data_IF_549145965385
#
_entry.id   IF_549145965385
#
_cell.length_a   1.000
_cell.length_b   1.000
_cell.length_c   1.000
_cell.angle_alpha   90.00
_cell.angle_beta   90.00
_cell.angle_gamma   90.00
#
_symmetry.space_group_name_H-M   'P 1'
#
loop_
_entity.id
_entity.type
_entity.pdbx_description
1 polymer ?
#
# COMPACT_ATOMS: atom_id res chain seq x y z
N UNK A 1 22.92 -12.37 -30.40
CA UNK A 1 21.67 -12.56 -31.51
C UNK A 1 20.98 -10.85 -32.18
N UNK A 2 20.54 -10.09 -31.05
CA UNK A 2 19.49 -8.79 -31.35
C UNK A 2 20.97 -8.01 -32.18
N UNK A 3 21.85 -8.08 -31.84
CA UNK A 3 23.18 -7.14 -32.14
C UNK A 3 23.90 -8.13 -33.94
N UNK A 4 23.51 -8.72 -34.04
CA UNK A 4 24.00 -9.28 -34.93
C UNK A 4 22.89 -9.17 -36.13
N UNK A 5 21.64 -9.20 -35.67
CA UNK A 5 20.28 -8.95 -36.72
C UNK A 5 20.54 -7.53 -37.14
N UNK A 6 20.51 -6.39 -36.35
CA UNK A 6 20.91 -4.86 -36.08
C UNK A 6 21.92 -4.59 -37.43
N UNK A 7 22.57 -5.07 -37.00
CA UNK A 7 24.51 -4.91 -37.64
C UNK A 7 24.38 -5.35 -39.34
N UNK A 8 23.67 -6.68 -39.77
CA UNK A 8 23.45 -7.69 -40.76
C UNK A 8 22.16 -6.25 -41.75
N UNK A 9 21.25 -6.00 -40.54
CA UNK A 9 19.84 -5.04 -41.34
C UNK A 9 20.79 -3.43 -41.92
N UNK A 10 21.51 -3.42 -41.10
CA UNK A 10 22.20 -1.78 -41.37
C UNK A 10 23.32 -1.96 -42.53
N UNK A 11 24.00 -3.18 -42.61
CA UNK A 11 24.85 -3.33 -43.90
C UNK A 11 24.40 -3.30 -44.92
N UNK A 12 23.42 -3.84 -45.08
CA UNK A 12 22.42 -4.60 -46.10
C UNK A 12 21.32 -3.31 -46.75
N UNK A 13 20.74 -2.62 -45.67
CA UNK A 13 19.76 -1.38 -46.62
C UNK A 13 20.48 0.15 -46.56
N UNK A 14 21.65 0.06 -45.41
CA UNK A 14 22.51 1.25 -45.57
C UNK A 14 21.13 2.27 -44.33
N UNK A 15 20.51 2.05 -43.58
CA UNK A 15 19.43 2.18 -42.86
C UNK A 15 19.32 1.68 -41.46
N UNK A 16 19.41 2.68 -40.16
CA UNK A 16 18.91 1.98 -38.75
C UNK A 16 17.65 1.40 -39.44
N UNK A 17 17.31 0.00 -38.23
CA UNK A 17 16.03 0.05 -38.22
C UNK A 17 15.65 0.72 -37.34
N UNK A 18 13.99 0.52 -37.57
CA UNK A 18 12.94 1.31 -36.70
C UNK A 18 12.53 0.40 -35.19
N UNK A 19 12.56 -0.49 -35.24
CA UNK A 19 12.87 -1.52 -33.87
C UNK A 19 13.19 -3.12 -34.25
N UNK A 20 13.60 -3.28 -32.96
CA UNK A 20 13.99 -4.74 -32.76
C UNK A 20 12.56 -6.09 -32.52
N UNK A 21 12.51 -6.85 -33.28
CA UNK A 21 11.18 -7.53 -33.02
C UNK A 21 11.41 -8.72 -32.20
N UNK A 22 10.12 -8.98 -31.60
CA UNK A 22 9.59 -10.08 -30.22
C UNK A 22 10.86 -10.24 -29.65
N UNK A 23 11.36 -9.19 -28.42
CA UNK A 23 11.90 -9.65 -27.75
C UNK A 23 11.63 -9.95 -26.35
N UNK A 24 12.38 -10.49 -25.45
CA UNK A 24 12.22 -10.91 -23.72
C UNK A 24 11.21 -9.27 -23.32
N UNK A 25 10.89 -8.47 -23.37
CA UNK A 25 10.68 -7.50 -23.04
C UNK A 25 9.10 -6.92 -24.11
N UNK A 26 8.86 -7.33 -24.68
CA UNK A 26 7.76 -6.99 -25.63
C UNK A 26 7.94 -7.25 -27.17
N UNK A 27 6.90 -7.33 -28.01
CA UNK A 27 6.69 -7.29 -29.37
C UNK A 27 7.69 -6.53 -29.97
N UNK A 28 8.11 -5.22 -29.89
CA UNK A 28 8.80 -3.84 -30.33
C UNK A 28 9.90 -3.33 -29.75
N UNK A 29 10.85 -3.31 -29.76
CA UNK A 29 11.92 -2.49 -29.29
C UNK A 29 12.69 -1.43 -29.93
N UNK A 30 11.85 -0.21 -29.71
CA UNK A 30 12.44 1.32 -30.72
C UNK A 30 13.24 1.47 -30.93
N UNK A 31 13.54 2.37 -32.12
CA UNK A 31 15.58 2.86 -32.02
C UNK A 31 15.98 3.31 -31.21
N UNK A 32 15.67 4.12 -30.12
CA UNK A 32 16.02 4.94 -28.78
C UNK A 32 15.74 3.97 -27.91
N UNK A 33 15.35 3.00 -27.67
CA UNK A 33 15.75 1.92 -26.80
C UNK A 33 16.96 1.54 -27.21
N UNK A 34 17.06 0.72 -28.95
CA UNK A 34 18.24 0.43 -29.06
C UNK A 34 19.35 0.87 -28.50
N UNK A 35 19.63 2.09 -29.16
CA UNK A 35 20.12 3.48 -28.84
C UNK A 35 20.85 3.41 -27.44
N UNK A 36 19.82 3.41 -26.14
CA UNK A 36 20.09 3.26 -24.94
C UNK A 36 20.50 2.16 -24.33
N UNK A 37 19.72 0.72 -24.70
CA UNK A 37 20.25 -0.35 -24.32
C UNK A 37 22.13 -0.74 -24.59
N UNK A 38 22.10 -0.43 -25.87
CA UNK A 38 23.97 -0.70 -26.27
C UNK A 38 24.76 0.30 -25.34
N UNK A 39 24.36 1.46 -25.49
CA UNK A 39 25.06 2.48 -24.38
C UNK A 39 25.47 1.76 -23.62
N UNK A 40 24.50 1.52 -22.54
CA UNK A 40 24.03 0.89 -21.08
C UNK A 40 24.83 0.26 -21.39
N UNK A 41 25.26 -1.36 -22.00
CA UNK A 41 25.61 -2.40 -22.35
C UNK A 41 27.31 -2.35 -22.30
N UNK A 42 27.97 -0.86 -23.35
CA UNK A 42 28.84 -0.68 -23.49
C UNK A 42 30.14 0.08 -22.27
N UNK A 43 28.78 0.81 -21.70
CA UNK A 43 29.18 1.73 -20.29
C UNK A 43 29.63 0.64 -19.24
N UNK A 44 28.89 -0.26 -19.41
CA UNK A 44 28.81 -1.37 -18.07
C UNK A 44 30.47 -2.06 -18.33
N UNK A 45 30.87 -2.07 -19.61
CA UNK A 45 31.69 -2.76 -19.84
C UNK A 45 33.01 -1.82 -19.73
N UNK A 46 32.87 -0.84 -19.96
CA UNK A 46 33.83 0.20 -19.90
C UNK A 46 34.19 0.43 -18.13
N UNK A 47 33.12 0.52 -17.27
CA UNK A 47 33.26 0.83 -16.06
C UNK A 47 33.94 -0.51 -15.18
N UNK A 48 33.32 -1.74 -15.55
CA UNK A 48 33.57 -2.73 -14.54
C UNK A 48 34.69 -3.93 -15.06
N UNK A 49 35.33 -3.61 -16.47
CA UNK A 49 35.72 -4.56 -17.52
C UNK A 49 34.96 -6.11 -17.83
N UNK A 50 33.77 -6.08 -17.30
CA UNK A 50 33.09 -7.24 -17.41
C UNK A 50 32.17 -6.99 -18.54
N UNK A 51 31.73 -8.26 -19.17
CA UNK A 51 30.34 -8.50 -19.84
C UNK A 51 29.44 -8.92 -19.07
N UNK A 52 28.32 -7.76 -19.59
CA UNK A 52 27.16 -7.52 -19.31
C UNK A 52 26.24 -9.14 -19.64
N UNK A 53 26.15 -9.62 -18.52
CA UNK A 53 25.20 -10.84 -18.70
C UNK A 53 23.49 -10.52 -18.90
N UNK A 54 22.70 -9.24 -18.56
CA UNK A 54 21.38 -8.78 -18.70
C UNK A 54 21.69 -7.34 -18.88
N UNK A 55 20.60 -6.37 -19.60
CA UNK A 55 20.21 -5.12 -18.76
C UNK A 55 18.78 -4.64 -19.13
N UNK A 56 18.94 -4.45 -17.94
CA UNK A 56 17.66 -3.95 -17.28
C UNK A 56 16.96 -2.40 -17.63
N UNK A 57 15.78 -2.64 -18.48
CA UNK A 57 15.53 -1.39 -19.40
C UNK A 57 14.36 -0.72 -19.13
N UNK A 58 13.91 0.42 -19.42
CA UNK A 58 12.29 0.96 -19.01
C UNK A 58 11.82 1.06 -20.70
N UNK A 59 10.63 1.52 -20.57
CA UNK A 59 10.40 1.84 -22.36
C UNK A 59 10.82 3.10 -22.37
N UNK A 60 11.38 3.49 -23.87
CA UNK A 60 11.95 5.30 -24.17
C UNK A 60 10.67 5.93 -23.82
N UNK A 61 9.61 6.19 -24.04
CA UNK A 61 8.40 6.97 -23.61
C UNK A 61 8.43 7.07 -21.92
N UNK A 62 8.74 6.37 -20.77
CA UNK A 62 9.09 7.14 -19.90
C UNK A 62 10.30 7.04 -19.48
N UNK A 63 11.37 7.36 -20.05
CA UNK A 63 13.06 7.64 -20.17
C UNK A 63 12.45 8.75 -20.37
N UNK A 64 12.50 9.53 -21.46
CA UNK A 64 11.59 10.52 -22.64
C UNK A 64 11.29 11.86 -21.73
N UNK A 65 10.55 11.00 -20.05
CA UNK A 65 9.66 12.13 -19.67
C UNK A 65 10.51 13.16 -18.51
N UNK A 66 10.17 14.05 -18.46
CA UNK A 66 10.84 15.26 -17.58
C UNK A 66 11.04 14.50 -16.34
N UNK A 67 12.21 14.10 -15.41
CA UNK A 67 12.52 14.49 -13.95
C UNK A 67 12.04 15.77 -13.52
N UNK A 68 10.91 15.74 -12.89
CA UNK A 68 10.36 16.87 -11.82
C UNK A 68 10.71 17.09 -11.02
N UNK A 69 11.37 16.95 -10.01
CA UNK A 69 12.05 16.88 -8.89
C UNK A 69 12.94 15.29 -8.72
N UNK A 70 13.90 15.38 -7.78
CA UNK A 70 14.50 14.15 -6.78
C UNK A 70 14.11 13.74 -5.22
N UNK A 71 13.67 12.70 -5.03
CA UNK A 71 13.29 12.47 -3.15
C UNK A 71 14.53 11.54 -2.30
N UNK A 72 14.83 11.73 -1.59
CA UNK A 72 15.80 10.70 -0.74
C UNK A 72 14.68 10.00 -0.08
N UNK A 73 15.07 8.82 0.42
CA UNK A 73 14.18 7.77 1.09
C UNK A 73 13.63 8.69 2.71
N UNK A 74 14.61 9.27 2.81
CA UNK A 74 13.71 10.03 4.36
C UNK A 74 12.97 10.95 3.96
N UNK A 75 13.09 11.90 3.18
CA UNK A 75 11.91 12.78 2.77
C UNK A 75 10.77 11.75 2.33
N UNK A 76 10.50 10.84 1.73
CA UNK A 76 9.38 9.85 1.43
C UNK A 76 8.94 9.43 2.58
N UNK A 77 9.43 9.10 3.42
CA UNK A 77 9.00 8.47 4.75
C UNK A 77 8.54 9.35 5.83
N UNK A 78 8.93 10.55 5.83
CA UNK A 78 8.27 11.18 6.54
C UNK A 78 6.88 11.77 5.65
N UNK A 79 6.97 12.41 4.48
CA UNK A 79 5.67 12.27 3.69
C UNK A 79 4.40 10.98 3.76
N UNK A 80 5.32 9.49 4.14
CA UNK A 80 4.38 8.69 4.07
C UNK A 80 3.55 8.57 5.71
N UNK A 81 4.56 9.29 6.90
CA UNK A 81 4.38 9.43 8.05
C UNK A 81 2.81 10.49 7.92
N UNK A 82 3.12 11.44 7.00
CA UNK A 82 2.01 12.81 7.20
C UNK A 82 0.44 11.97 6.62
N UNK A 83 1.07 11.45 5.36
CA UNK A 83 -0.41 10.41 4.52
C UNK A 83 -1.41 9.95 5.39
N UNK A 84 0.05 8.43 6.33
CA UNK A 84 -1.16 7.59 7.10
C UNK A 84 -2.05 8.61 8.03
N UNK A 85 -1.43 9.45 8.61
CA UNK A 85 -1.82 10.29 9.72
C UNK A 85 -3.21 10.94 9.19
N UNK A 86 -2.97 11.23 8.10
CA UNK A 86 -3.90 12.03 7.48
C UNK A 86 -5.45 10.56 6.99
N UNK A 87 -4.64 9.70 6.57
CA UNK A 87 -5.74 8.92 5.93
C UNK A 87 -6.54 8.34 7.49
N UNK A 88 -6.09 8.07 8.39
CA UNK A 88 -6.34 7.53 10.13
C UNK A 88 -7.80 8.76 10.34
N UNK A 89 -7.04 9.56 10.29
CA UNK A 89 -7.87 11.19 10.72
C UNK A 89 -9.02 11.47 9.95
N UNK A 90 -8.85 11.61 8.70
CA UNK A 90 -9.78 11.86 7.53
C UNK A 90 -10.68 11.02 7.13
N UNK A 91 -10.26 9.47 7.27
CA UNK A 91 -11.37 8.61 6.74
C UNK A 91 -10.46 8.79 4.61
N UNK A 92 -9.92 9.53 3.92
CA UNK A 92 -9.82 9.51 2.74
C UNK A 92 -8.47 9.65 2.56
N UNK A 93 -7.88 9.49 0.86
CA UNK A 93 -6.21 10.10 0.53
C UNK A 93 -6.66 11.72 0.76
N UNK A 94 -6.01 12.30 0.87
CA UNK A 94 -5.47 13.27 0.81
C UNK A 94 -5.30 13.35 -1.12
N UNK A 95 -5.66 14.76 -1.05
CA UNK A 95 -5.69 15.31 -2.93
C UNK A 95 -3.81 14.92 -3.31
N UNK A 96 -3.16 15.26 -2.27
CA UNK A 96 -1.77 15.34 -2.38
C UNK A 96 -0.89 15.48 -1.34
N UNK A 97 0.26 15.35 -0.72
CA UNK A 97 1.09 15.38 0.18
C UNK A 97 2.32 16.84 -0.57
N UNK A 98 3.09 17.28 0.43
CA UNK A 98 3.91 18.03 0.33
C UNK A 98 5.58 17.66 0.56
N UNK A 99 6.31 17.58 -0.17
CA UNK A 99 7.61 16.99 0.18
C UNK A 99 8.78 18.53 -0.42
N UNK A 100 9.15 18.56 0.99
CA UNK A 100 9.88 20.15 0.67
C UNK A 100 8.72 21.27 -0.14
N UNK A 101 9.26 21.96 -1.11
CA UNK A 101 8.24 22.97 -1.81
C UNK A 101 7.34 22.56 -2.57
N UNK A 102 7.93 20.74 -2.99
CA UNK A 102 6.70 20.36 -4.08
C UNK A 102 5.65 19.44 -3.63
N UNK A 103 4.41 19.99 -4.31
CA UNK A 103 2.96 19.52 -4.05
C UNK A 103 3.10 17.72 -5.30
N UNK A 104 3.21 16.69 -4.45
CA UNK A 104 3.05 15.41 -5.21
C UNK A 104 1.80 14.48 -4.99
N UNK A 105 1.10 14.11 -6.31
CA UNK A 105 -0.14 13.92 -6.14
C UNK A 105 0.08 12.44 -5.52
N UNK A 106 -1.39 11.66 -5.35
CA UNK A 106 -1.29 10.35 -4.95
C UNK A 106 -0.39 9.54 -5.37
N UNK A 107 -0.77 9.28 -7.05
CA UNK A 107 -0.33 8.75 -8.26
C UNK A 107 1.14 8.82 -8.03
N UNK A 108 1.62 9.78 -8.13
CA UNK A 108 3.12 9.97 -8.08
C UNK A 108 3.51 9.50 -6.73
N UNK A 109 2.60 9.48 -5.52
CA UNK A 109 3.29 9.57 -4.19
C UNK A 109 3.11 7.49 -4.09
N UNK A 110 2.05 7.11 -4.59
CA UNK A 110 2.73 5.74 -4.57
C UNK A 110 3.63 5.16 -5.23
N UNK A 111 4.18 5.56 -6.37
CA UNK A 111 4.99 5.37 -7.35
C UNK A 111 6.94 5.84 -6.16
N UNK A 112 6.65 6.72 -5.31
CA UNK A 112 7.94 7.03 -4.27
C UNK A 112 7.37 5.73 -3.44
N UNK A 113 6.84 5.58 -2.50
CA UNK A 113 6.24 5.00 -1.76
C UNK A 113 6.67 3.11 -2.29
N UNK A 114 6.86 2.77 -3.49
CA UNK A 114 7.06 1.73 -3.54
C UNK A 114 8.35 1.50 -3.98
N UNK A 115 8.63 2.21 -4.92
CA UNK A 115 10.36 2.34 -5.30
C UNK A 115 11.05 2.89 -3.97
N UNK A 116 10.67 3.73 -2.77
CA UNK A 116 11.64 3.61 -1.75
C UNK A 116 11.55 1.98 -1.18
N UNK A 117 10.33 1.42 -0.67
CA UNK A 117 10.03 0.26 0.05
C UNK A 117 11.24 -0.95 -0.31
N UNK A 118 11.02 -1.13 -2.10
CA UNK A 118 12.01 -1.64 -2.38
C UNK A 118 13.26 -1.58 -2.58
N UNK A 119 13.99 -0.07 -2.74
CA UNK A 119 15.29 0.38 -2.09
C UNK A 119 15.49 0.30 -0.84
N UNK A 120 14.86 0.08 0.32
CA UNK A 120 15.26 -0.10 1.19
C UNK A 120 15.22 -1.54 1.92
N UNK A 121 14.11 -2.32 0.88
CA UNK A 121 14.62 -3.69 0.97
C UNK A 121 16.29 -4.34 0.75
N UNK A 122 16.53 -3.57 -0.60
CA UNK A 122 18.05 -3.82 -1.31
C UNK A 122 18.96 -3.11 -0.79
N UNK A 123 18.78 -2.42 0.48
CA UNK A 123 20.05 -1.57 0.42
C UNK A 123 20.44 -0.68 -0.45
N UNK A 124 19.48 -0.07 -1.02
CA UNK A 124 19.65 1.17 -1.71
C UNK A 124 19.41 2.25 -1.35
N UNK A 125 20.35 3.46 -1.26
CA UNK A 125 20.10 4.85 -0.85
C UNK A 125 19.82 6.13 -2.05
N UNK A 126 19.60 5.94 -2.89
CA UNK A 126 19.57 6.59 -4.21
C UNK A 126 18.70 7.45 -4.34
N UNK A 127 18.87 8.84 -4.41
CA UNK A 127 17.44 9.53 -4.45
C UNK A 127 16.47 9.09 -5.69
N UNK A 128 15.47 8.89 -5.61
CA UNK A 128 13.99 8.22 -6.39
C UNK A 128 13.73 9.82 -6.89
N UNK A 129 13.79 9.80 -8.32
CA UNK A 129 13.34 10.77 -9.71
C UNK A 129 11.69 10.84 -10.01
N UNK A 130 10.99 11.96 -9.50
CA UNK A 130 9.87 12.53 -9.88
C UNK A 130 9.11 12.57 -10.99
N UNK A 131 8.24 11.90 -11.19
CA UNK A 131 7.53 11.63 -12.61
C UNK A 131 5.99 11.67 -12.94
N UNK A 132 5.27 11.95 -13.88
CA UNK A 132 3.92 12.40 -13.80
C UNK A 132 3.51 10.76 -14.04
N UNK A 133 2.21 10.54 -13.31
CA UNK A 133 1.64 8.76 -13.50
C UNK A 133 -0.12 9.44 -13.74
N UNK A 134 -0.77 8.69 -14.65
CA UNK A 134 -2.23 9.18 -14.36
C UNK A 134 -2.72 8.48 -13.45
N UNK A 135 -4.08 9.13 -12.72
CA UNK A 135 -4.83 8.17 -11.69
C UNK A 135 -5.55 7.01 -12.29
N UNK A 136 -6.06 6.43 -11.59
CA UNK A 136 -6.80 5.04 -11.77
C UNK A 136 -7.84 5.31 -12.21
N UNK A 137 -8.28 4.61 -12.83
CA UNK A 137 -9.66 4.84 -13.79
C UNK A 137 -10.93 4.39 -13.05
N UNK A 138 -10.74 3.10 -12.54
CA UNK A 138 -11.77 2.20 -11.74
C UNK A 138 -11.19 1.03 -10.92
N UNK A 139 -10.99 1.71 -9.58
CA UNK A 139 -10.59 1.22 -8.00
C UNK A 139 -12.01 0.19 -8.06
N UNK A 140 -11.31 -1.25 -7.88
CA UNK A 140 -12.15 -2.19 -7.45
C UNK A 140 -11.73 -3.48 -6.36
N UNK A 141 -12.11 -3.64 -5.05
CA UNK A 141 -12.09 -4.45 -3.81
C UNK A 141 -12.84 -5.50 -3.64
N UNK A 142 -12.25 -6.79 -2.95
CA UNK A 142 -12.67 -7.63 -2.81
C UNK A 142 -11.81 -8.32 -1.93
N UNK A 143 -11.38 -8.06 -1.33
CA UNK A 143 -10.22 -8.26 0.47
C UNK A 143 -11.11 -8.53 1.68
N UNK A 144 -10.76 -9.18 2.61
CA UNK A 144 -11.12 -9.29 3.86
C UNK A 144 -9.94 -8.57 4.49
N UNK A 145 -10.41 -8.73 5.90
CA UNK A 145 -9.04 -8.32 7.18
C UNK A 145 -8.14 -8.96 7.25
N UNK A 146 -6.75 -8.63 7.10
CA UNK A 146 -5.78 -9.90 7.30
C UNK A 146 -4.36 -9.19 7.17
N UNK A 147 -3.39 -10.22 7.41
CA UNK A 147 -2.34 -9.51 7.14
C UNK A 147 -1.55 -9.99 5.32
N UNK A 148 -0.74 -8.76 5.13
CA UNK A 148 0.03 -8.76 4.02
C UNK A 148 1.43 -9.53 4.54
N UNK A 149 2.27 -10.52 4.28
CA UNK A 149 3.72 -10.50 5.04
C UNK A 149 4.52 -9.73 3.27
N UNK A 150 5.41 -9.77 4.27
CA UNK A 150 6.71 -8.82 3.67
C UNK A 150 6.84 -9.41 2.42
N UNK A 151 7.00 -10.75 2.04
CA UNK A 151 7.25 -11.51 0.41
C UNK A 151 6.29 -10.92 -0.13
N UNK A 152 4.82 -10.82 -0.14
CA UNK A 152 3.72 -10.67 -0.99
C UNK A 152 3.77 -9.05 -1.11
N UNK A 153 3.98 -8.32 0.21
CA UNK A 153 4.33 -7.10 -0.10
C UNK A 153 5.24 -6.15 -1.23
N UNK A 154 6.40 -6.84 -1.14
CA UNK A 154 7.43 -6.62 -2.05
C UNK A 154 6.78 -7.14 -2.91
N UNK A 155 6.76 -8.39 -3.51
CA UNK A 155 5.92 -8.76 -5.28
C UNK A 155 4.86 -7.42 -5.37
N UNK A 156 4.23 -6.94 -4.50
CA UNK A 156 3.35 -5.96 -5.15
C UNK A 156 3.49 -4.87 -5.44
N UNK A 157 5.02 -4.24 -4.39
CA UNK A 157 5.63 -3.64 -5.21
C UNK A 157 6.40 -3.31 -6.34
N UNK A 158 7.39 -4.49 -6.67
CA UNK A 158 7.76 -4.44 -7.72
C UNK A 158 6.58 -4.34 -9.29
N UNK A 159 5.21 -5.52 -8.77
CA UNK A 159 4.32 -5.60 -9.90
C UNK A 159 3.71 -3.95 -10.43
N UNK A 160 3.60 -3.00 -9.02
CA UNK A 160 3.36 -1.52 -9.15
C UNK A 160 4.26 -0.84 -10.19
N UNK A 161 5.36 -1.26 -9.67
CA UNK A 161 6.39 -0.27 -10.10
C UNK A 161 6.79 -0.67 -11.71
N UNK A 162 6.42 -2.18 -12.22
CA UNK A 162 6.44 -2.10 -13.68
C UNK A 162 5.35 -2.02 -14.11
N UNK A 163 3.83 -1.84 -13.70
CA UNK A 163 3.14 -1.71 -14.04
C UNK A 163 2.91 -0.11 -14.72
N UNK A 164 3.02 0.75 -13.65
CA UNK A 164 3.48 1.71 -13.52
C UNK A 164 4.67 2.39 -14.81
N UNK A 165 5.90 2.03 -14.85
CA UNK A 165 6.83 1.83 -15.73
C UNK A 165 6.43 1.73 -17.06
N UNK A 166 5.71 1.35 -17.22
CA UNK A 166 4.77 0.45 -18.85
C UNK A 166 4.16 1.33 -18.95
N UNK A 167 2.54 1.59 -18.84
CA UNK A 167 1.94 2.37 -18.80
C UNK A 167 1.62 3.83 -18.34
N UNK A 168 2.30 4.33 -17.58
CA UNK A 168 2.37 5.79 -17.19
C UNK A 168 1.06 6.30 -16.13
N UNK A 169 0.38 4.89 -15.90
CA UNK A 169 -0.68 4.72 -15.10
C UNK A 169 -0.67 4.28 -14.03
N UNK A 170 -0.99 4.74 -12.71
CA UNK A 170 -1.57 3.86 -11.55
C UNK A 170 -2.36 3.13 -11.82
N UNK A 171 -1.95 1.91 -10.89
CA UNK A 171 -3.20 0.72 -11.19
C UNK A 171 -4.06 0.59 -10.21
N UNK A 172 -5.68 0.20 -10.85
CA UNK A 172 -6.40 0.34 -9.86
C UNK A 172 -6.72 -0.50 -8.97
N UNK A 173 -5.81 -1.85 -8.89
CA UNK A 173 -5.87 -2.68 -7.24
C UNK A 173 -4.37 -3.12 -7.95
N UNK A 174 -3.80 -3.93 -7.00
CA UNK A 174 -3.27 -5.09 -6.82
C UNK A 174 -4.25 -6.59 -6.91
N UNK A 175 -3.71 -7.39 -7.97
CA UNK A 175 -4.54 -8.35 -8.67
C UNK A 175 -3.85 -9.92 -7.31
N UNK A 176 -5.35 -10.21 -7.11
CA UNK A 176 -4.77 -11.74 -5.98
C UNK A 176 -3.85 -11.62 -5.28
N UNK A 177 -3.81 -11.09 -3.86
CA UNK A 177 -3.74 -10.99 -2.82
C UNK A 177 -4.26 -12.47 -1.99
N UNK A 178 -3.31 -12.96 -0.75
CA UNK A 178 -3.34 -13.26 0.14
C UNK A 178 -4.94 -13.40 0.90
N UNK A 179 -5.24 -12.01 0.91
CA UNK A 179 -6.86 -11.46 1.09
C UNK A 179 -7.85 -11.13 0.60
N UNK A 180 -7.49 -11.70 -0.61
CA UNK A 180 -8.47 -11.41 -1.65
C UNK A 180 -7.94 -11.26 -2.71
N UNK A 181 -8.72 -10.85 -4.21
CA UNK A 181 -8.81 -10.62 -5.69
C UNK A 181 -8.29 -9.22 -6.04
N UNK A 182 -8.94 -8.00 -5.06
CA UNK A 182 -8.84 -6.90 -5.51
C UNK A 182 -8.13 -6.34 -4.22
N UNK A 183 -6.92 -5.89 -4.09
CA UNK A 183 -6.49 -4.59 -3.46
C UNK A 183 -6.64 -3.81 -4.09
N UNK A 184 -7.63 -2.74 -3.69
CA UNK A 184 -7.76 -1.75 -4.65
C UNK A 184 -6.34 -0.12 -4.11
N UNK A 185 -6.24 0.54 -4.98
CA UNK A 185 -5.60 1.76 -5.28
C UNK A 185 -5.15 2.55 -3.90
N UNK A 186 -6.67 2.81 -2.84
CA UNK A 186 -6.37 3.63 -1.86
C UNK A 186 -5.84 2.79 -0.81
N UNK A 187 -6.20 0.89 -0.77
CA UNK A 187 -5.36 0.61 0.32
C UNK A 187 -4.13 0.17 0.03
N UNK A 188 -3.34 0.36 -1.03
CA UNK A 188 -1.71 0.60 -1.76
C UNK A 188 -0.99 1.51 -1.52
N UNK A 189 -1.71 2.71 -1.51
CA UNK A 189 -1.06 3.86 -1.27
C UNK A 189 -1.47 4.11 0.98
N UNK A 190 -2.27 3.53 1.30
CA UNK A 190 -2.05 3.55 2.61
C UNK A 190 -1.08 2.09 3.11
N UNK A 191 -1.03 1.22 2.57
CA UNK A 191 -0.37 -0.24 2.94
C UNK A 191 0.94 0.21 3.10
N UNK A 192 1.75 1.07 2.09
CA UNK A 192 2.81 1.64 1.96
C UNK A 192 3.28 2.43 3.01
N UNK A 193 2.15 3.52 2.99
CA UNK A 193 2.50 4.24 3.60
C UNK A 193 2.64 4.02 5.48
N UNK A 194 1.90 2.84 5.72
CA UNK A 194 2.16 2.58 7.01
C UNK A 194 3.73 1.89 7.02
N UNK A 195 3.94 1.06 5.68
CA UNK A 195 5.31 0.17 6.09
C UNK A 195 6.62 1.38 6.24
N UNK A 196 6.09 2.27 5.53
CA UNK A 196 7.48 3.37 5.43
C UNK A 196 7.48 3.63 6.61
N UNK A 197 6.28 4.52 7.21
CA UNK A 197 6.12 4.81 8.88
C UNK A 197 6.79 4.40 9.51
N UNK A 198 6.52 2.82 9.67
CA UNK A 198 6.73 1.85 10.56
C UNK A 198 8.42 1.79 10.27
N UNK A 199 9.35 1.90 8.80
CA UNK A 199 10.49 1.94 9.34
C UNK A 199 11.07 2.98 9.33
N UNK A 200 10.33 4.23 9.54
CA UNK A 200 10.82 5.60 9.57
C UNK A 200 10.86 5.51 11.37
N UNK A 201 10.05 4.90 11.88
CA UNK A 201 10.02 5.21 13.52
C UNK A 201 10.55 4.22 14.06
N UNK A 202 10.86 3.00 13.69
CA UNK A 202 11.30 1.70 14.19
C UNK A 202 12.71 1.23 13.89
N UNK A 203 13.64 1.95 12.60
CA UNK A 203 14.53 1.72 12.04
C UNK A 203 14.44 -0.08 11.17
N UNK A 204 13.28 -1.07 11.48
CA UNK A 204 13.36 -2.12 11.06
C UNK A 204 12.24 -2.07 10.02
N UNK A 205 13.01 -3.32 9.18
CA UNK A 205 12.00 -3.50 8.19
C UNK A 205 10.44 -4.26 8.02
N UNK A 206 9.73 -3.84 8.04
CA UNK A 206 8.09 -4.55 8.58
C UNK A 206 7.81 -5.75 7.99
N UNK A 207 7.67 -6.86 9.08
CA UNK A 207 7.35 -8.36 8.75
C UNK A 207 5.72 -8.53 7.95
N UNK A 208 5.13 -7.52 8.35
CA UNK A 208 3.63 -7.23 7.90
C UNK A 208 3.20 -6.27 7.78
N UNK A 209 2.73 -5.98 6.80
CA UNK A 209 1.12 -4.55 6.63
C UNK A 209 -0.55 -5.59 7.42
N UNK A 210 -1.02 -5.29 8.30
CA UNK A 210 -1.99 -5.55 8.71
C UNK A 210 -3.28 -4.82 7.89
N UNK A 211 -4.13 -5.37 7.20
CA UNK A 211 -5.02 -4.80 6.19
C UNK A 211 -6.49 -5.02 6.59
N UNK A 212 -7.13 -3.67 5.95
CA UNK A 212 -8.62 -4.08 6.17
C UNK A 212 -9.41 -3.72 4.96
N UNK A 213 -10.45 -3.74 4.49
CA UNK A 213 -11.10 -3.03 2.96
C UNK A 213 -11.49 -1.87 3.20
N UNK A 214 -10.78 -0.97 2.19
CA UNK A 214 -10.87 0.31 2.20
C UNK A 214 -11.87 0.85 2.54
N UNK A 215 -12.92 0.18 2.16
CA UNK A 215 -14.70 0.16 2.49
C UNK A 215 -14.93 0.25 3.75
N UNK A 216 -13.89 -0.29 4.76
CA UNK A 216 -14.36 -0.02 6.35
C UNK A 216 -13.31 0.90 6.71
N UNK A 217 -11.80 0.84 6.11
CA UNK A 217 -11.56 2.00 6.34
C UNK A 217 -11.48 3.88 6.48
N UNK A 218 -12.42 3.86 5.41
CA UNK A 218 -12.91 5.07 4.54
C UNK A 218 -14.28 5.56 5.38
N UNK A 219 -14.65 4.40 6.08
CA UNK A 219 -16.08 4.58 7.07
C UNK A 219 -15.88 6.19 8.18
N UNK A 220 -17.01 7.32 8.16
CA UNK A 220 -17.10 8.11 9.00
C UNK A 220 -16.56 7.79 10.54
N UNK A 221 -15.90 8.36 11.47
CA UNK A 221 -15.92 8.19 13.02
C UNK A 221 -16.95 9.07 13.52
N UNK A 222 -17.56 7.98 13.86
CA UNK A 222 -18.94 9.02 14.79
C UNK A 222 -18.39 9.80 15.97
N UNK A 223 -17.35 8.81 16.74
CA UNK A 223 -16.60 9.57 18.34
C UNK A 223 -15.67 8.53 18.51
N UNK A 224 -15.08 9.01 19.75
CA UNK A 224 -13.81 8.00 20.18
C UNK A 224 -14.35 8.20 21.57
N UNK A 225 -13.87 6.76 22.11
CA UNK A 225 -13.69 6.45 23.68
C UNK A 225 -12.33 5.95 23.85
N UNK A 226 -12.18 6.39 25.26
CA UNK A 226 -10.98 5.69 25.64
C UNK A 226 -11.18 4.50 26.62
N UNK A 227 -10.22 3.81 26.83
CA UNK A 227 -10.17 2.15 27.12
C UNK A 227 -11.44 2.03 28.64
N UNK A 228 -11.14 3.33 29.50
CA UNK A 228 -11.53 3.35 30.95
C UNK A 228 -13.49 3.63 30.55
N UNK A 229 -13.74 4.37 29.92
CA UNK A 229 -15.49 4.86 29.29
C UNK A 229 -15.78 3.68 28.55
N UNK A 230 -15.15 2.90 28.18
CA UNK A 230 -15.73 1.06 27.47
C UNK A 230 -15.63 0.71 28.87
N UNK A 231 -14.61 0.15 29.78
CA UNK A 231 -14.67 -0.68 30.87
C UNK A 231 -15.85 -0.17 31.91
N UNK A 232 -16.52 0.76 32.11
CA UNK A 232 -17.76 1.55 32.64
C UNK A 232 -18.63 0.74 32.15
N UNK A 233 -18.69 0.95 30.61
CA UNK A 233 -19.60 0.63 29.74
C UNK A 233 -20.02 -0.79 29.97
N UNK A 234 -18.79 -1.64 30.11
CA UNK A 234 -18.91 -2.87 30.38
C UNK A 234 -19.63 -3.72 31.38
N UNK A 235 -19.22 -2.65 32.40
CA UNK A 235 -19.99 -3.07 33.52
C UNK A 235 -21.53 -2.67 34.16
N UNK A 236 -21.80 -1.79 33.43
CA UNK A 236 -22.88 -1.39 32.83
C UNK A 236 -23.85 -2.91 32.09
N UNK A 237 -23.40 -3.00 30.98
CA UNK A 237 -24.10 -3.85 29.93
C UNK A 237 -23.87 -5.66 30.73
N UNK A 238 -22.93 -5.74 31.70
CA UNK A 238 -23.02 -6.95 32.53
C UNK A 238 -23.99 -7.27 33.63
N UNK A 239 -23.80 -5.71 34.07
CA UNK A 239 -24.78 -5.87 35.36
C UNK A 239 -26.59 -5.81 34.92
N UNK A 240 -26.65 -5.13 33.64
CA UNK A 240 -28.23 -5.19 32.91
C UNK A 240 -28.46 -6.79 32.64
N UNK A 241 -27.41 -7.36 31.96
CA UNK A 241 -27.90 -8.90 31.62
C UNK A 241 -28.16 -9.80 32.68
N UNK A 242 -27.05 -9.69 34.06
CA UNK A 242 -27.44 -10.70 34.57
C UNK A 242 -28.46 -10.08 35.56
N UNK A 243 -29.44 -9.18 35.75
CA UNK A 243 -30.29 -8.65 35.93
C UNK A 243 -31.64 -8.78 35.45
N UNK A 244 -31.57 -8.34 34.12
CA UNK A 244 -32.47 -8.29 33.16
C UNK A 244 -32.90 -9.73 32.63
N UNK A 245 -32.03 -10.39 32.46
CA UNK A 245 -31.47 -12.18 31.65
C UNK A 245 -32.15 -11.64 29.79
N UNK A 246 -31.15 -10.58 29.47
CA UNK A 246 -31.49 -9.97 28.27
C UNK A 246 -30.19 -9.41 27.68
N UNK A 247 -29.84 -9.02 26.55
CA UNK A 247 -29.13 -7.72 25.86
C UNK A 247 -29.68 -6.17 26.24
N UNK A 248 -29.53 -5.54 26.95
CA UNK A 248 -29.73 -3.85 26.62
C UNK A 248 -29.85 -3.33 25.14
N UNK A 249 -31.13 -2.64 24.51
CA UNK A 249 -30.69 -2.37 22.97
C UNK A 249 -30.07 -1.27 22.38
N UNK A 250 -29.39 -1.12 23.72
CA UNK A 250 -28.20 0.00 23.68
C UNK A 250 -27.48 0.85 25.33
N UNK A 251 -26.05 0.82 24.84
CA UNK A 251 -25.35 1.31 26.39
C UNK A 251 -24.99 2.82 25.99
N UNK A 252 -25.09 3.48 27.21
CA UNK A 252 -24.71 5.25 26.65
C UNK A 252 -22.81 5.58 27.39
N UNK A 253 -22.85 6.24 26.92
CA UNK A 253 -20.89 6.22 27.05
C UNK A 253 -21.09 8.32 26.70
N UNK A 254 -20.89 8.60 28.19
CA UNK A 254 -21.16 10.08 28.14
C UNK A 254 -22.06 10.30 27.74
N UNK A 255 -22.71 10.96 26.80
CA UNK A 255 -23.48 11.68 26.05
C UNK A 255 -24.33 10.43 24.71
N UNK A 256 -23.26 9.88 24.17
CA UNK A 256 -23.25 8.95 23.31
C UNK A 256 -23.99 7.81 23.42
N UNK A 257 -25.09 7.14 22.73
CA UNK A 257 -25.84 6.30 22.58
C UNK A 257 -25.31 4.78 21.21
N UNK A 258 -24.94 4.14 22.05
CA UNK A 258 -24.33 3.33 21.25
C UNK A 258 -24.86 1.83 21.05
N UNK A 259 -25.26 1.27 19.81
CA UNK A 259 -25.69 -0.25 19.72
C UNK A 259 -24.89 -1.04 20.56
N UNK A 260 -25.89 -2.46 20.62
CA UNK A 260 -24.85 -4.05 20.97
C UNK A 260 -23.80 -4.29 19.81
N UNK A 261 -24.33 -4.71 18.53
CA UNK A 261 -23.17 -3.97 17.58
C UNK A 261 -21.79 -3.52 17.46
N UNK A 262 -21.86 -2.14 17.90
CA UNK A 262 -20.87 -0.98 18.00
C UNK A 262 -20.09 -1.76 18.95
N UNK A 263 -20.82 -1.54 20.28
CA UNK A 263 -20.66 -2.26 21.71
C UNK A 263 -19.45 -3.17 21.41
N UNK A 264 -19.80 -4.32 20.84
CA UNK A 264 -19.52 -5.34 21.08
C UNK A 264 -17.64 -5.09 19.55
N UNK A 265 -17.76 -4.27 18.95
CA UNK A 265 -16.38 -4.12 18.40
C UNK A 265 -15.66 -3.01 19.22
N UNK A 266 -16.21 -2.00 20.37
CA UNK A 266 -15.51 -1.41 21.59
C UNK A 266 -14.73 -2.57 22.52
N UNK A 267 -16.15 -3.40 22.66
CA UNK A 267 -14.93 -4.23 23.52
C UNK A 267 -13.88 -5.11 23.31
N UNK A 268 -13.93 -6.07 21.44
CA UNK A 268 -13.44 -6.57 20.73
C UNK A 268 -11.84 -5.98 21.10
N UNK A 269 -12.18 -4.63 20.28
CA UNK A 269 -10.76 -3.66 20.44
C UNK A 269 -9.99 -3.43 21.46
N UNK A 270 -10.71 -2.68 22.58
CA UNK A 270 -10.49 -2.79 23.82
C UNK A 270 -9.88 -3.64 24.68
N UNK A 271 -10.30 -5.25 24.17
CA UNK A 271 -9.01 -6.19 24.86
C UNK A 271 -8.09 -6.41 24.51
N UNK A 272 -8.10 -6.83 23.16
CA UNK A 272 -6.70 -6.09 21.86
C UNK A 272 -6.02 -4.99 22.55
N UNK A 273 -6.57 -4.21 22.42
CA UNK A 273 -4.94 -3.02 23.10
C UNK A 273 -4.72 -3.19 24.31
N UNK A 274 -5.54 -3.15 25.53
CA UNK A 274 -5.06 -3.81 26.29
C UNK A 274 -4.00 -4.66 26.74
N UNK A 275 -4.00 -5.83 25.72
CA UNK A 275 -3.26 -6.79 25.73
C UNK A 275 -1.64 -6.37 25.12
N UNK A 276 -1.78 -5.51 24.64
CA UNK A 276 -0.86 -5.12 23.35
C UNK A 276 0.27 -3.70 24.29
N UNK A 277 -0.55 -3.40 25.32
CA UNK A 277 0.00 -2.41 26.39
C UNK A 277 -0.50 -0.66 25.28
N UNK A 278 -1.17 -0.57 24.52
CA UNK A 278 -1.78 0.36 23.96
C UNK A 278 -3.10 0.93 24.20
N UNK A 279 -2.91 2.19 24.75
CA UNK A 279 -3.64 3.02 25.05
C UNK A 279 -4.50 4.22 24.87
N UNK A 280 -4.61 3.78 23.41
CA UNK A 280 -5.06 5.15 22.48
C UNK A 280 -6.52 4.89 22.48
N UNK A 281 -7.35 6.07 22.20
CA UNK A 281 -8.78 6.14 22.10
C UNK A 281 -8.97 5.44 20.59
N UNK A 282 -10.55 4.83 21.25
CA UNK A 282 -10.91 3.72 20.03
C UNK A 282 -12.18 4.32 19.25
N UNK A 283 -12.28 4.66 17.82
CA UNK A 283 -13.21 5.27 17.21
C UNK A 283 -14.30 3.82 17.14
N UNK A 284 -15.37 4.95 17.40
CA UNK A 284 -17.06 4.10 17.33
C UNK A 284 -16.82 3.84 15.70
N UNK A 285 -17.21 3.02 15.18
CA UNK A 285 -17.79 2.41 13.75
C UNK A 285 -19.55 2.47 13.78
N UNK A 286 -19.62 2.12 12.59
CA UNK A 286 -21.32 1.43 12.30
C UNK A 286 -20.93 -0.10 11.96
N UNK A 287 -21.75 -0.88 12.80
CA UNK A 287 -22.23 -2.21 12.35
C UNK A 287 -23.36 -2.86 12.54
N UNK A 288 -24.28 -3.94 11.90
CA UNK A 288 -25.02 -4.53 11.66
C UNK A 288 -25.41 -5.15 12.90
N UNK A 289 -26.42 -5.87 13.45
CA UNK A 289 -27.35 -6.97 14.31
C UNK A 289 -26.61 -7.99 13.66
N UNK A 290 -26.26 -9.05 14.51
CA UNK A 290 -26.04 -10.71 13.98
C UNK A 290 -27.52 -11.06 13.27
N UNK A 291 -28.07 -11.71 12.12
CA UNK A 291 -29.18 -12.23 11.59
C UNK A 291 -29.83 -13.55 12.07
N UNK A 292 -28.71 -14.54 12.78
CA UNK A 292 -29.07 -16.10 13.17
C UNK A 292 -28.11 -16.32 14.09
N UNK A 293 -27.84 -15.58 15.28
CA UNK A 293 -27.24 -16.14 16.50
C UNK A 293 -27.41 -17.56 16.43
N UNK A 294 -26.72 -18.55 16.89
CA UNK A 294 -26.49 -19.85 17.24
C UNK A 294 -25.67 -20.15 18.57
N UNK A 295 -25.92 -20.92 19.67
CA UNK A 295 -24.98 -21.25 20.60
C UNK A 295 -25.30 -22.58 20.75
N UNK A 296 -23.70 -22.71 21.40
CA UNK A 296 -23.43 -24.59 20.89
C UNK A 296 -22.20 -25.08 21.99
N UNK A 297 -22.36 -24.01 23.09
CA UNK A 297 -21.25 -24.29 24.55
C UNK A 297 -21.86 -24.72 25.41
N UNK A 298 -20.41 -25.32 26.27
CA UNK A 298 -20.73 -26.09 27.59
C UNK A 298 -20.40 -25.12 28.55
N UNK A 299 -21.14 -25.11 29.49
CA UNK A 299 -19.67 -24.46 30.82
C UNK A 299 -18.95 -24.56 30.75
N UNK A 300 -17.56 -23.82 30.86
CA UNK A 300 -16.00 -24.23 31.33
C UNK A 300 -15.21 -23.00 31.07
N UNK A 301 -13.88 -23.02 30.80
CA UNK A 301 -13.27 -21.74 31.22
C UNK A 301 -12.84 -21.54 29.62
N UNK A 302 -12.51 -20.21 29.41
CA UNK A 302 -11.88 -20.08 28.20
C UNK A 302 -10.50 -19.52 28.67
N UNK A 303 -9.50 -20.02 27.85
CA UNK A 303 -8.50 -19.54 27.61
C UNK A 303 -7.52 -18.92 26.53
N UNK A 304 -6.80 -17.75 26.75
CA UNK A 304 -6.30 -17.00 25.86
C UNK A 304 -5.57 -18.03 24.55
#
# INVERSE_FOLDING_TARGET
>A
KIANDIKNYMDTSGKTPDFAYKTSLGTYLRYENLVYMYSMILDYYNTSGNKAAFAAMKPWSIISQPVLATFTIDQIKQAATTVRKYIETNRKLPNNVQIGTTKITMPQFLELLTTATIQINNGNNKPIPLRTYCAPSTPSESIIGGLIYKTEYLKIANDIKNYMDTSGKTPDFAYKTSLGTYLRYENLVYMYSMILDYYNTSGNKAAFAAMKPWSIISQPVLATFTIDQIKQAATTVRKYIETNRKLPNNVQIGTTKITMPQFLELLTTATIQINNGNNKPIPLRTYCAPSTPSESIIGGLIYK
#
